data_IF_063671357987
#
_entry.id   IF_063671357987
#
_cell.length_a   1.000
_cell.length_b   1.000
_cell.length_c   1.000
_cell.angle_alpha   90.00
_cell.angle_beta   90.00
_cell.angle_gamma   90.00
#
_symmetry.space_group_name_H-M   'P 1'
#
loop_
_entity.id
_entity.type
_entity.pdbx_description
1 polymer ?
#
# COMPACT_ATOMS: atom_id res chain seq x y z
N UNK A 1 -33.49 5.14 14.91
CA UNK A 1 -32.28 6.04 14.36
C UNK A 1 -31.19 5.87 15.24
N UNK A 2 -29.82 5.45 14.72
CA UNK A 2 -28.56 5.41 15.39
C UNK A 2 -27.95 7.22 15.08
N UNK A 3 -27.99 7.43 16.03
CA UNK A 3 -27.16 8.52 15.62
C UNK A 3 -25.60 8.29 14.91
N UNK A 4 -25.64 8.86 14.23
CA UNK A 4 -24.10 8.94 13.36
C UNK A 4 -23.09 10.20 14.17
N UNK A 5 -22.11 9.30 14.78
CA UNK A 5 -21.00 9.85 15.70
C UNK A 5 -20.28 10.66 14.43
N UNK A 6 -21.01 12.00 14.62
CA UNK A 6 -19.61 13.05 13.66
C UNK A 6 -18.26 12.67 14.81
N UNK A 7 -17.41 12.36 13.85
CA UNK A 7 -16.18 12.51 14.42
C UNK A 7 -15.50 14.00 14.28
N UNK A 8 -15.92 14.44 15.95
CA UNK A 8 -15.06 16.07 16.03
C UNK A 8 -13.40 15.73 16.49
N UNK A 9 -12.75 16.81 15.98
CA UNK A 9 -11.59 16.32 16.15
C UNK A 9 -10.60 16.15 14.59
N UNK A 10 -10.77 17.33 13.83
CA UNK A 10 -10.10 17.27 12.67
C UNK A 10 -9.17 18.33 12.65
N UNK A 11 -7.99 18.60 13.59
CA UNK A 11 -6.49 19.32 13.51
C UNK A 11 -6.17 18.60 12.50
N UNK A 12 -5.13 19.79 11.98
CA UNK A 12 -4.24 19.52 10.44
C UNK A 12 -3.08 18.86 10.89
N UNK A 13 -2.55 18.93 12.90
CA UNK A 13 -1.97 17.79 13.20
C UNK A 13 -2.20 16.97 13.62
N UNK A 14 -2.98 16.05 13.97
CA UNK A 14 -4.11 14.71 14.06
C UNK A 14 -3.75 14.16 12.76
N UNK A 15 -4.52 14.63 11.22
CA UNK A 15 -4.12 14.44 10.07
C UNK A 15 -3.00 14.01 9.77
N UNK A 16 -1.84 14.70 9.99
CA UNK A 16 -0.49 14.32 9.65
C UNK A 16 0.11 13.04 10.44
N UNK A 17 -0.45 13.09 11.34
CA UNK A 17 0.15 11.71 12.55
C UNK A 17 -0.44 10.39 11.73
N UNK A 18 -1.62 10.60 11.80
CA UNK A 18 -2.43 9.31 11.07
C UNK A 18 -1.75 8.89 9.70
N UNK A 19 -1.61 9.77 9.00
CA UNK A 19 -0.44 9.97 7.56
C UNK A 19 0.97 9.29 7.95
N UNK A 20 1.38 10.20 8.64
CA UNK A 20 2.90 9.29 9.48
C UNK A 20 3.03 8.01 9.91
N UNK A 21 1.88 7.88 10.83
CA UNK A 21 1.57 6.40 11.20
C UNK A 21 0.96 5.12 10.06
N UNK A 22 -0.15 5.53 9.25
CA UNK A 22 0.11 4.64 8.13
C UNK A 22 1.32 4.18 6.64
N UNK A 23 2.28 5.63 7.40
CA UNK A 23 3.24 5.66 6.22
C UNK A 23 4.31 4.41 6.85
N UNK A 24 4.82 4.33 8.30
CA UNK A 24 5.14 3.87 9.03
C UNK A 24 4.52 1.87 9.10
N UNK A 25 3.69 1.84 9.33
CA UNK A 25 3.08 0.86 8.97
C UNK A 25 2.62 -0.06 7.96
N UNK A 26 2.44 0.73 6.99
CA UNK A 26 3.25 0.09 5.53
C UNK A 26 4.36 -0.02 5.40
N UNK A 27 5.72 0.19 6.51
CA UNK A 27 6.81 -0.19 5.86
C UNK A 27 7.38 -1.35 6.77
N UNK A 28 6.50 -1.76 7.70
CA UNK A 28 6.49 -2.46 8.75
C UNK A 28 6.01 -3.79 8.02
N UNK A 29 4.67 -3.70 7.44
CA UNK A 29 3.78 -4.57 7.30
C UNK A 29 4.40 -5.38 5.84
N UNK A 30 5.55 -3.98 4.66
CA UNK A 30 6.00 -4.46 3.67
C UNK A 30 6.95 -4.14 3.44
N UNK A 31 8.21 -4.56 4.25
CA UNK A 31 9.52 -4.31 3.71
C UNK A 31 9.79 -4.19 2.42
N UNK A 32 10.87 -3.40 2.42
CA UNK A 32 11.77 -2.98 1.04
C UNK A 32 11.97 -4.50 0.32
N UNK A 33 12.87 -4.93 1.18
CA UNK A 33 13.37 -6.29 0.78
C UNK A 33 12.54 -7.57 0.09
N UNK A 34 11.76 -7.58 0.98
CA UNK A 34 10.50 -8.48 1.14
C UNK A 34 9.68 -7.69 -0.62
N UNK A 35 9.41 -7.09 -0.45
CA UNK A 35 8.45 -6.49 -2.17
C UNK A 35 9.56 -6.63 -3.20
N UNK A 36 11.08 -6.63 -2.86
CA UNK A 36 11.81 -6.32 -3.90
C UNK A 36 11.55 -8.20 -4.35
N UNK A 37 12.00 -8.83 -3.61
CA UNK A 37 11.99 -10.42 -3.57
C UNK A 37 10.80 -10.96 -4.25
N UNK A 38 9.64 -10.22 -3.73
CA UNK A 38 8.63 -10.85 -4.64
C UNK A 38 7.79 -10.31 -6.27
N UNK A 39 8.52 -8.73 -6.29
CA UNK A 39 8.64 -7.87 -7.46
C UNK A 39 9.38 -8.85 -8.81
N UNK A 40 10.51 -9.23 -8.13
CA UNK A 40 12.16 -9.90 -8.88
C UNK A 40 11.11 -11.68 -8.91
N UNK A 41 10.39 -12.27 -7.90
CA UNK A 41 9.85 -13.23 -8.61
C UNK A 41 8.54 -13.27 -9.19
N UNK A 42 7.50 -12.51 -9.24
CA UNK A 42 6.67 -12.46 -10.10
C UNK A 42 6.80 -12.04 -11.71
N UNK A 43 7.79 -10.69 -11.68
CA UNK A 43 8.03 -10.88 -12.93
C UNK A 43 8.76 -12.10 -14.27
N UNK A 44 10.20 -12.66 -13.27
CA UNK A 44 10.19 -14.07 -14.00
C UNK A 44 9.43 -15.31 -14.32
N UNK A 45 8.19 -15.13 -13.43
CA UNK A 45 6.96 -16.30 -13.63
C UNK A 45 5.87 -15.20 -14.43
N UNK A 46 6.73 -14.29 -15.36
CA UNK A 46 5.17 -13.84 -16.42
C UNK A 46 4.54 -12.86 -16.13
N UNK A 47 4.51 -12.54 -14.47
CA UNK A 47 3.52 -12.09 -13.96
C UNK A 47 4.41 -10.32 -14.07
N UNK A 48 3.35 -9.40 -14.77
CA UNK A 48 3.69 -7.99 -14.75
C UNK A 48 3.07 -7.09 -13.71
N UNK A 49 3.63 -6.96 -12.37
CA UNK A 49 3.61 -6.31 -10.77
C UNK A 49 2.60 -4.72 -11.48
N UNK A 50 2.06 -4.34 -12.46
CA UNK A 50 1.81 -3.03 -12.71
C UNK A 50 0.57 -3.55 -13.34
N UNK A 51 0.13 -4.93 -13.38
CA UNK A 51 -1.33 -5.70 -13.75
C UNK A 51 -1.69 -5.75 -12.45
N UNK A 52 -3.43 -6.02 -12.75
CA UNK A 52 -4.34 -5.91 -11.53
C UNK A 52 -3.77 -7.11 -10.52
N UNK A 53 -3.96 -7.71 -11.71
CA UNK A 53 -3.36 -9.81 -10.86
C UNK A 53 -1.94 -9.48 -10.25
N UNK A 54 -0.89 -8.97 -10.37
CA UNK A 54 0.06 -9.11 -9.73
C UNK A 54 -0.08 -7.90 -8.88
N UNK A 55 -1.09 -6.76 -8.55
CA UNK A 55 -1.13 -6.03 -7.06
C UNK A 55 -2.31 -6.89 -6.20
N UNK A 56 -3.12 -7.77 -6.93
CA UNK A 56 -3.61 -8.47 -6.17
C UNK A 56 -2.94 -9.19 -5.70
N UNK A 57 -2.48 -9.99 -6.14
CA UNK A 57 -1.44 -11.84 -5.42
C UNK A 57 -0.68 -10.80 -4.39
N UNK A 58 0.19 -9.70 -4.29
CA UNK A 58 0.84 -8.98 -3.64
C UNK A 58 0.08 -8.77 -2.45
N UNK A 59 -0.83 -7.53 -2.88
CA UNK A 59 -1.69 -7.80 -1.66
C UNK A 59 -2.43 -8.18 -0.60
N UNK A 60 -2.44 -9.58 -1.25
CA UNK A 60 -2.96 -10.97 -0.53
C UNK A 60 -1.79 -11.45 0.28
N UNK A 61 -0.75 -11.78 -0.50
CA UNK A 61 0.77 -12.02 0.42
C UNK A 61 0.89 -11.24 1.27
N UNK A 62 1.45 -9.91 1.29
CA UNK A 62 1.12 -8.85 2.85
C UNK A 62 -0.34 -8.60 3.49
N UNK A 63 -1.24 -9.23 3.17
CA UNK A 63 -2.33 -9.31 4.06
C UNK A 63 -2.84 -7.61 4.20
N UNK A 64 -2.71 -7.28 2.73
CA UNK A 64 -3.10 -5.50 2.76
C UNK A 64 -4.42 -5.01 2.02
N UNK A 65 -4.61 -4.19 1.93
CA UNK A 65 -5.43 -3.44 0.76
C UNK A 65 -4.96 -3.39 -0.41
N UNK A 66 -5.32 -4.14 -2.01
CA UNK A 66 -4.83 -3.71 -3.27
C UNK A 66 -4.43 -1.96 -3.26
N UNK A 67 -5.16 -0.86 -2.53
CA UNK A 67 -4.71 0.00 -2.43
C UNK A 67 -2.75 0.59 -1.94
N UNK A 68 -3.22 0.14 -0.78
CA UNK A 68 -1.65 0.17 0.24
C UNK A 68 -0.70 -0.37 -0.67
N UNK A 69 -0.93 -1.89 -1.23
CA UNK A 69 0.13 -2.31 -2.17
C UNK A 69 0.24 -1.30 -3.14
N UNK A 70 -0.50 -0.90 -3.72
CA UNK A 70 -0.17 0.16 -5.15
C UNK A 70 0.25 1.43 -4.40
N UNK A 71 0.21 2.09 -3.77
CA UNK A 71 1.18 3.00 -2.42
C UNK A 71 2.25 2.92 -2.59
N UNK A 72 2.28 1.41 -1.82
CA UNK A 72 3.92 0.86 -1.66
C UNK A 72 4.84 0.48 -2.71
N UNK A 73 4.12 0.21 -3.96
CA UNK A 73 4.87 0.03 -5.16
C UNK A 73 5.16 1.28 -5.86
N UNK A 74 4.27 2.67 -5.85
CA UNK A 74 4.66 3.48 -6.11
C UNK A 74 6.04 4.26 -5.63
N UNK A 75 5.75 3.89 -4.09
CA UNK A 75 6.71 4.87 -3.37
C UNK A 75 8.28 3.88 -3.33
N UNK A 76 8.27 2.44 -4.14
CA UNK A 76 9.54 2.15 -4.14
C UNK A 76 9.90 2.29 -5.22
N UNK A 77 8.97 2.65 -6.26
CA UNK A 77 9.07 3.01 -7.52
C UNK A 77 8.82 1.47 -8.83
N UNK A 78 7.97 0.81 -8.51
CA UNK A 78 7.77 -0.30 -9.20
C UNK A 78 6.68 -0.19 -10.42
N UNK A 79 5.66 0.58 -9.56
CA UNK A 79 4.63 1.47 -10.90
C UNK A 79 4.98 2.70 -10.96
N UNK A 80 4.73 3.11 -11.99
CA UNK A 80 4.61 4.76 -12.49
C UNK A 80 3.34 5.42 -12.95
N UNK A 81 2.58 6.09 -11.97
CA UNK A 81 1.53 6.83 -12.49
C UNK A 81 1.46 8.32 -13.31
N UNK A 82 2.85 8.19 -13.85
CA UNK A 82 2.86 9.01 -15.28
C UNK A 82 2.36 8.49 -16.41
N UNK A 83 1.04 8.77 -16.57
CA UNK A 83 0.37 8.93 -17.85
C UNK A 83 -0.09 10.66 -17.80
#
# INVERSE_FOLDING_TARGET
MKRTKMKEGCSLAELLEEIEANQFAMALLMPEHQVEKYVKKFCKNGIDVEQEEGIKMMANLFQVSEQLMILRLIKLGYINWLY
#
